data_IF_451375379774
#
_entry.id   IF_451375379774
#
_cell.length_a   1.000
_cell.length_b   1.000
_cell.length_c   1.000
_cell.angle_alpha   90.00
_cell.angle_beta   90.00
_cell.angle_gamma   90.00
#
_symmetry.space_group_name_H-M   'P 1'
#
loop_
_entity.id
_entity.type
_entity.pdbx_description
1 polymer ?
#
# COMPACT_ATOMS: atom_id res chain seq x y z
N UNK A 1 7.28 -7.39 35.02
CA UNK A 1 8.16 -6.48 33.91
C UNK A 1 6.50 -5.26 33.80
N UNK A 2 5.68 -5.05 34.25
CA UNK A 2 4.76 -4.10 34.64
C UNK A 2 5.21 -3.33 35.54
N UNK A 3 5.42 -2.09 34.99
CA UNK A 3 5.43 -0.96 36.26
C UNK A 3 4.94 0.63 35.84
N UNK A 4 4.33 1.25 36.67
CA UNK A 4 3.93 2.48 36.79
C UNK A 4 5.05 3.38 36.03
N UNK A 5 6.36 2.69 36.53
CA UNK A 5 7.48 4.08 35.31
C UNK A 5 7.59 3.65 34.41
N UNK A 6 7.24 2.18 34.12
CA UNK A 6 7.03 2.12 32.30
C UNK A 6 6.09 2.39 31.62
N UNK A 7 4.76 1.94 32.73
CA UNK A 7 3.67 3.23 31.83
C UNK A 7 3.54 4.63 31.41
N UNK A 8 4.55 5.30 32.54
CA UNK A 8 4.57 7.07 32.62
C UNK A 8 5.83 7.05 31.27
N UNK A 9 6.86 5.96 31.04
CA UNK A 9 7.70 6.92 30.17
C UNK A 9 7.24 5.96 28.95
N UNK A 10 6.18 5.13 28.67
CA UNK A 10 5.78 4.92 27.57
C UNK A 10 4.69 6.14 26.95
N UNK A 11 3.92 6.86 28.00
CA UNK A 11 3.12 7.75 27.48
C UNK A 11 3.68 8.77 27.33
N UNK A 12 5.15 9.10 27.94
CA UNK A 12 5.87 10.51 27.65
C UNK A 12 6.67 9.95 26.30
N UNK A 13 7.20 9.38 26.19
CA UNK A 13 7.40 8.99 24.66
C UNK A 13 6.79 9.12 23.49
N UNK A 14 5.37 8.55 23.37
CA UNK A 14 4.31 8.54 22.42
C UNK A 14 4.21 10.31 22.68
N UNK A 15 3.96 11.24 23.11
CA UNK A 15 3.56 11.90 23.97
C UNK A 15 4.57 13.17 23.36
N UNK A 16 6.04 13.16 22.92
CA UNK A 16 6.74 13.89 22.48
C UNK A 16 6.89 14.24 20.81
N UNK A 17 5.94 13.27 20.07
CA UNK A 17 5.40 13.86 18.52
C UNK A 17 6.44 13.35 17.62
N UNK A 18 7.77 12.92 18.46
CA UNK A 18 9.04 12.89 17.16
C UNK A 18 9.30 11.52 17.57
N UNK A 19 9.58 11.09 16.24
CA UNK A 19 10.61 9.69 16.01
C UNK A 19 10.25 8.76 17.45
N UNK A 20 9.29 7.49 17.59
CA UNK A 20 9.26 6.88 18.78
C UNK A 20 10.09 5.84 18.30
N UNK A 21 11.21 5.44 18.76
CA UNK A 21 12.01 4.49 18.93
C UNK A 21 11.66 3.20 19.04
N UNK A 22 12.05 2.28 17.60
CA UNK A 22 11.25 0.87 17.34
C UNK A 22 11.44 0.23 19.05
N UNK A 23 12.10 -0.10 20.02
CA UNK A 23 11.98 -0.23 20.94
C UNK A 23 10.40 -0.02 21.94
N UNK A 24 10.17 1.26 21.97
CA UNK A 24 8.58 2.12 22.59
C UNK A 24 7.64 1.51 21.95
N UNK A 25 7.63 0.95 20.52
CA UNK A 25 6.89 0.32 19.42
C UNK A 25 6.40 -1.23 20.02
N UNK A 26 7.68 -1.55 20.03
CA UNK A 26 7.26 -2.93 20.37
C UNK A 26 6.76 -3.38 21.48
N UNK A 27 7.50 -2.34 22.96
CA UNK A 27 7.03 -2.47 24.35
C UNK A 27 5.41 -1.86 24.09
N UNK A 28 4.85 -0.87 23.52
CA UNK A 28 3.67 -0.75 23.54
C UNK A 28 2.83 -1.98 23.22
N UNK A 29 3.23 -2.83 22.22
CA UNK A 29 2.44 -4.20 21.62
C UNK A 29 2.54 -4.75 22.36
N UNK A 30 4.25 -5.31 22.86
CA UNK A 30 4.23 -6.66 24.01
C UNK A 30 3.03 -6.55 25.00
N UNK A 31 2.72 -5.17 26.11
CA UNK A 31 2.38 -4.91 26.96
C UNK A 31 1.05 -4.16 27.02
N UNK A 32 0.52 -3.95 25.42
CA UNK A 32 -0.75 -3.48 25.11
C UNK A 32 -1.95 -3.96 26.09
N UNK A 33 -2.44 -5.64 25.96
CA UNK A 33 -3.41 -5.42 27.23
C UNK A 33 -3.15 -5.17 28.49
N UNK A 34 -1.85 -5.63 29.38
CA UNK A 34 -1.88 -4.96 30.39
C UNK A 34 -1.80 -3.48 30.68
N UNK A 35 -1.81 -2.91 29.63
CA UNK A 35 -1.47 -1.28 29.79
C UNK A 35 -2.72 -0.38 29.34
N UNK A 36 -3.58 -1.40 28.82
CA UNK A 36 -5.07 -0.63 28.28
C UNK A 36 -6.18 -0.11 29.01
N UNK A 37 -6.44 -0.54 30.27
CA UNK A 37 -7.10 -0.14 31.16
C UNK A 37 -6.98 1.28 31.62
N UNK A 38 -5.37 1.34 31.55
CA UNK A 38 -4.83 2.23 32.53
C UNK A 38 -4.38 3.41 31.40
N UNK A 39 -4.39 2.98 29.97
CA UNK A 39 -3.81 3.92 28.79
C UNK A 39 -5.63 4.80 28.62
N UNK A 40 -6.35 4.34 28.41
CA UNK A 40 -8.23 4.56 28.39
C UNK A 40 -8.32 5.04 29.77
N UNK A 41 -8.15 4.70 30.82
CA UNK A 41 -8.45 6.07 32.13
C UNK A 41 -7.93 7.19 31.76
N UNK A 42 -6.33 7.34 31.64
CA UNK A 42 -5.21 8.60 31.05
C UNK A 42 -6.10 9.41 30.54
N UNK A 43 -6.52 8.60 29.07
CA UNK A 43 -6.65 9.16 27.86
C UNK A 43 -8.39 10.35 28.39
N UNK A 44 -9.07 9.28 29.20
CA UNK A 44 -10.78 10.31 29.27
C UNK A 44 -10.06 11.56 30.26
N UNK A 45 -9.03 11.17 31.81
CA UNK A 45 -9.29 12.12 32.67
C UNK A 45 -8.96 13.38 32.47
N UNK A 46 -10.27 14.38 32.80
CA UNK A 46 -9.83 15.85 32.41
C UNK A 46 -8.61 16.72 33.34
N UNK A 47 -8.11 15.96 34.59
CA UNK A 47 -7.12 16.47 34.99
C UNK A 47 -5.39 16.37 34.66
N UNK A 48 -5.53 14.94 34.32
CA UNK A 48 -4.07 15.11 33.00
C UNK A 48 -4.18 15.82 32.02
N UNK A 49 -2.73 16.07 31.63
CA UNK A 49 -2.89 17.55 30.78
C UNK A 49 -3.09 16.88 29.25
N UNK A 50 -2.98 17.92 28.20
CA UNK A 50 -3.66 17.58 27.32
C UNK A 50 -2.58 16.79 26.24
N UNK A 51 -0.89 16.86 26.80
CA UNK A 51 0.32 16.22 26.03
C UNK A 51 0.17 14.22 26.57
N UNK A 52 -0.28 13.94 27.78
CA UNK A 52 -0.28 12.97 28.14
C UNK A 52 -1.38 12.13 28.06
N UNK A 53 -3.04 13.05 27.82
CA UNK A 53 -3.79 12.43 26.93
C UNK A 53 -3.46 11.59 25.56
N UNK A 54 -2.73 12.51 24.64
CA UNK A 54 -2.39 12.31 23.56
C UNK A 54 -1.24 11.24 23.45
N UNK A 55 -0.31 11.62 24.32
CA UNK A 55 0.56 9.75 24.29
C UNK A 55 0.05 8.86 24.81
N UNK A 56 -1.10 8.81 25.75
CA UNK A 56 -1.84 7.73 25.87
C UNK A 56 -2.50 6.96 25.10
N UNK A 57 -3.27 7.88 23.89
CA UNK A 57 -3.99 7.69 23.00
C UNK A 57 -3.09 7.36 21.39
N UNK A 58 -2.07 7.99 21.62
CA UNK A 58 -0.95 6.80 20.65
C UNK A 58 -0.27 5.60 21.24
N UNK A 59 -0.38 5.11 22.14
CA UNK A 59 -0.01 4.28 22.92
C UNK A 59 -0.76 2.91 22.30
N UNK A 60 -2.00 3.71 22.99
CA UNK A 60 -3.14 2.52 22.87
C UNK A 60 -3.17 1.98 21.08
N UNK A 61 -3.17 3.38 20.12
CA UNK A 61 -3.24 3.03 18.49
C UNK A 61 -2.44 2.01 18.64
N UNK A 62 -0.47 2.44 18.98
CA UNK A 62 0.33 1.55 18.29
C UNK A 62 0.52 0.18 18.88
N UNK A 63 -0.48 -0.10 20.04
CA UNK A 63 -0.12 -1.53 20.93
C UNK A 63 -1.60 -2.48 19.97
N UNK A 64 -2.78 -2.03 19.96
CA UNK A 64 -3.74 -2.25 19.81
C UNK A 64 -4.81 -1.75 18.50
N UNK A 65 -4.04 -0.76 17.52
CA UNK A 65 -4.87 -0.36 16.95
C UNK A 65 -5.92 0.50 16.75
N UNK A 66 -7.02 0.80 15.86
CA UNK A 66 -8.32 1.56 16.47
C UNK A 66 -8.91 0.85 16.97
N UNK A 67 -8.58 -0.67 17.46
CA UNK A 67 -9.49 -1.36 18.38
C UNK A 67 -9.52 -1.57 19.86
N UNK A 68 -8.23 -0.81 20.02
CA UNK A 68 -8.09 -0.18 21.12
C UNK A 68 -8.74 0.99 21.64
N UNK A 69 -9.43 1.90 21.11
CA UNK A 69 -10.23 3.53 21.35
C UNK A 69 -11.48 2.97 21.43
N UNK A 70 -12.09 3.78 22.36
CA UNK A 70 -13.77 3.63 22.09
C UNK A 70 -14.03 4.73 21.20
N UNK A 71 -15.30 4.63 20.97
CA UNK A 71 -16.07 5.04 19.34
C UNK A 71 -16.22 6.42 19.59
N UNK A 72 -16.30 7.27 20.73
CA UNK A 72 -15.92 8.59 20.05
C UNK A 72 -14.12 9.24 19.75
N UNK A 73 -13.06 8.40 20.02
CA UNK A 73 -12.08 8.76 19.60
C UNK A 73 -12.12 8.20 18.24
N UNK A 74 -12.71 6.92 17.57
CA UNK A 74 -12.60 6.52 16.60
C UNK A 74 -13.33 7.38 15.82
N UNK A 75 -14.62 7.81 15.83
CA UNK A 75 -15.44 8.98 15.32
C UNK A 75 -14.33 10.45 15.18
N UNK A 76 -13.89 10.75 15.91
CA UNK A 76 -12.97 11.96 15.94
C UNK A 76 -11.82 11.29 15.12
N UNK A 77 -11.49 10.45 14.98
CA UNK A 77 -10.44 9.81 13.60
C UNK A 77 -10.77 9.68 12.82
N UNK A 78 -11.28 9.26 12.23
CA UNK A 78 -12.34 9.38 11.14
C UNK A 78 -12.97 10.51 10.84
N UNK A 79 -13.18 11.66 11.30
CA UNK A 79 -13.65 12.86 11.01
C UNK A 79 -12.56 13.76 10.44
N UNK A 80 -11.31 13.50 11.41
CA UNK A 80 -10.11 14.13 11.01
C UNK A 80 -10.00 13.41 9.80
N UNK A 81 -9.77 12.29 8.80
CA UNK A 81 -9.60 11.55 8.25
C UNK A 81 -10.23 12.47 7.20
N UNK A 82 -11.77 12.72 6.65
CA UNK A 82 -12.31 13.82 5.82
C UNK A 82 -12.18 14.60 6.04
N UNK A 83 -11.92 15.47 6.72
CA UNK A 83 -11.19 16.99 6.59
C UNK A 83 -9.69 16.69 5.95
N UNK A 84 -9.22 15.89 6.40
CA UNK A 84 -7.69 16.15 5.59
C UNK A 84 -7.42 15.89 4.12
N UNK A 85 -8.48 14.51 3.91
CA UNK A 85 -8.44 14.55 1.97
C UNK A 85 -8.43 15.49 1.42
N UNK A 86 -9.43 16.34 2.03
CA UNK A 86 -9.55 17.86 1.24
C UNK A 86 -8.59 18.59 0.91
N UNK A 87 -7.82 18.51 1.43
CA UNK A 87 -5.93 19.58 1.22
C UNK A 87 -5.02 18.77 1.38
N UNK A 88 -4.79 17.71 0.78
CA UNK A 88 -3.99 16.38 0.77
C UNK A 88 -3.20 16.39 -1.08
N UNK A 89 -1.97 16.98 -0.74
CA UNK A 89 -1.32 16.20 -1.90
C UNK A 89 -0.50 15.26 -1.89
N UNK A 90 -0.85 14.47 -2.79
CA UNK A 90 -0.24 12.70 -3.15
C UNK A 90 0.93 13.15 -2.71
N UNK A 91 1.47 12.31 -2.14
CA UNK A 91 2.95 11.41 -1.90
C UNK A 91 2.51 10.08 -1.53
N UNK A 92 2.90 9.36 -2.77
CA UNK A 92 3.45 8.12 -3.22
C UNK A 92 4.72 6.99 -2.40
N UNK A 93 4.60 5.87 -2.30
CA UNK A 93 6.01 5.43 -1.97
C UNK A 93 6.80 5.46 -3.54
N UNK A 94 8.31 5.97 -2.79
CA UNK A 94 8.92 6.20 -3.67
C UNK A 94 9.62 4.47 -4.01
N UNK A 95 10.07 4.87 -5.31
CA UNK A 95 10.53 3.75 -6.53
C UNK A 95 12.27 3.46 -6.21
N UNK A 96 12.30 4.68 -5.84
CA UNK A 96 13.96 5.06 -6.28
C UNK A 96 14.92 3.62 -6.01
N UNK A 97 14.67 2.72 -5.44
CA UNK A 97 15.21 1.80 -5.12
C UNK A 97 14.40 0.20 -5.31
N UNK A 98 14.03 -0.21 -4.95
CA UNK A 98 13.17 -0.94 -5.65
C UNK A 98 11.56 -0.73 -5.08
N UNK A 99 10.65 -1.43 -6.31
CA UNK A 99 9.02 -1.05 -5.41
C UNK A 99 8.29 -2.54 -6.33
N UNK A 100 6.92 -2.41 -6.49
CA UNK A 100 5.81 -2.97 -7.50
C UNK A 100 4.68 -1.81 -7.15
N UNK A 101 3.58 -1.97 -8.11
CA UNK A 101 2.48 -1.34 -8.16
C UNK A 101 1.56 -2.03 -9.02
N UNK A 102 0.31 -1.36 -9.23
CA UNK A 102 -0.82 -2.26 -10.08
C UNK A 102 -1.33 -1.06 -10.36
N UNK A 103 -1.81 -0.76 -11.72
CA UNK A 103 -2.30 0.32 -12.18
C UNK A 103 -3.37 0.01 -12.47
N UNK A 104 -4.47 0.45 -12.94
CA UNK A 104 -6.03 0.10 -13.66
C UNK A 104 -6.51 1.77 -13.87
N UNK A 105 -7.48 2.00 -14.97
CA UNK A 105 -8.32 2.85 -15.01
C UNK A 105 -8.95 3.39 -13.83
N UNK A 106 -8.73 4.58 -13.53
CA UNK A 106 -9.69 5.53 -12.68
C UNK A 106 -11.61 5.40 -13.02
N UNK A 107 -11.67 5.11 -14.19
CA UNK A 107 -13.50 4.89 -14.51
C UNK A 107 -14.09 3.27 -14.39
N UNK A 108 -12.96 2.62 -13.70
CA UNK A 108 -13.20 1.31 -13.34
C UNK A 108 -12.74 0.43 -12.18
N UNK A 109 -12.12 1.35 -11.39
CA UNK A 109 -11.47 1.02 -10.30
C UNK A 109 -12.25 -0.03 -8.91
N UNK A 110 -13.19 0.46 -9.02
CA UNK A 110 -13.87 -0.81 -8.22
C UNK A 110 -13.85 -1.85 -8.48
N UNK A 111 -13.78 -2.46 -9.39
CA UNK A 111 -13.47 -3.97 -9.86
C UNK A 111 -12.08 -4.21 -9.02
N UNK A 112 -11.58 -3.56 -8.62
CA UNK A 112 -9.82 -4.61 -7.93
C UNK A 112 -10.45 -4.95 -6.55
N UNK A 113 -11.17 -4.43 -6.04
CA UNK A 113 -11.88 -5.19 -4.72
C UNK A 113 -11.97 -6.82 -4.85
N UNK A 114 -12.89 -6.31 -6.03
CA UNK A 114 -13.21 -8.17 -6.85
C UNK A 114 -12.59 -9.07 -6.51
N UNK A 115 -11.36 -8.16 -7.84
CA UNK A 115 -10.54 -9.21 -8.08
C UNK A 115 -9.18 -9.28 -7.50
N UNK A 116 -9.25 -8.70 -6.39
CA UNK A 116 -8.69 -8.77 -5.19
C UNK A 116 -8.68 -9.65 -4.41
N UNK A 117 -9.97 -9.66 -4.41
CA UNK A 117 -10.55 -10.10 -2.57
C UNK A 117 -10.38 -9.01 -1.25
N UNK A 118 -10.43 -7.70 -1.74
CA UNK A 118 -10.06 -7.20 -0.68
C UNK A 118 -11.26 -6.73 -0.27
N UNK A 119 -11.23 -6.43 1.24
CA UNK A 119 -12.60 -6.42 2.28
C UNK A 119 -12.67 -4.95 2.72
N UNK A 120 -13.37 -4.66 3.88
CA UNK A 120 -13.65 -3.22 4.92
C UNK A 120 -13.31 -2.15 3.79
N UNK A 121 -13.17 -1.52 2.70
CA UNK A 121 -13.02 -0.43 2.00
C UNK A 121 -13.49 0.58 3.05
N UNK A 122 -12.64 1.72 3.03
CA UNK A 122 -12.49 2.95 4.00
C UNK A 122 -11.39 3.95 3.24
N UNK A 123 -12.13 5.27 3.43
CA UNK A 123 -11.63 6.41 2.75
C UNK A 123 -10.14 6.36 3.83
N UNK A 124 -9.25 7.22 3.14
CA UNK A 124 -8.18 7.38 4.00
C UNK A 124 -7.07 8.52 3.23
N UNK A 125 -6.53 9.25 3.78
CA UNK A 125 -5.09 10.23 3.25
C UNK A 125 -4.52 9.29 2.42
N UNK A 126 -3.68 9.62 1.42
CA UNK A 126 -2.31 8.86 0.76
C UNK A 126 -1.72 8.40 1.60
N UNK A 127 -1.30 9.58 2.41
CA UNK A 127 -0.21 9.55 3.63
C UNK A 127 -0.46 7.99 4.49
N UNK A 128 -1.76 8.12 5.09
CA UNK A 128 -1.46 7.17 6.04
C UNK A 128 -1.90 5.87 5.41
N UNK A 129 -2.31 5.66 3.88
CA UNK A 129 -2.45 4.81 2.59
C UNK A 129 -1.07 4.00 2.73
N UNK A 130 -0.49 4.73 2.42
CA UNK A 130 0.70 4.16 1.55
C UNK A 130 1.68 3.59 2.97
N UNK A 131 1.28 4.34 4.39
CA UNK A 131 1.97 3.88 5.55
C UNK A 131 1.32 2.53 5.99
N UNK A 132 0.17 2.87 5.64
CA UNK A 132 -0.92 1.03 6.29
C UNK A 132 0.18 0.34 5.19
N UNK A 133 0.00 0.01 3.71
CA UNK A 133 0.60 -0.94 2.99
C UNK A 133 1.79 -1.10 3.12
N UNK A 134 2.74 -0.51 3.40
CA UNK A 134 3.96 -1.00 3.82
C UNK A 134 3.78 -1.32 5.29
N UNK A 135 3.08 -1.14 6.20
CA UNK A 135 2.59 -1.48 7.35
C UNK A 135 3.10 -3.47 7.43
N UNK A 136 3.54 -3.69 8.95
CA UNK A 136 3.39 -5.39 9.13
C UNK A 136 2.17 -5.81 8.99
N UNK A 137 2.16 -7.18 8.24
CA UNK A 137 0.61 -7.86 8.35
C UNK A 137 0.60 -8.36 9.78
N UNK A 138 -0.42 -8.86 10.07
CA UNK A 138 -1.28 -9.93 11.78
C UNK A 138 -1.07 -11.06 11.19
N UNK A 139 -1.27 -11.49 11.90
CA UNK A 139 -2.03 -13.61 11.96
C UNK A 139 -3.21 -12.61 13.23
N UNK A 140 -4.14 -13.30 12.55
CA UNK A 140 -5.32 -13.74 13.35
C UNK A 140 -5.80 -14.98 13.04
N UNK A 141 -6.62 -15.50 14.10
CA UNK A 141 -7.43 -16.63 13.96
C UNK A 141 -8.28 -17.25 13.02
N UNK A 142 -7.93 -17.62 12.08
CA UNK A 142 -8.70 -18.19 10.59
C UNK A 142 -9.77 -19.08 11.11
N UNK A 143 -11.04 -19.39 9.95
CA UNK A 143 -12.21 -20.26 10.60
C UNK A 143 -11.64 -21.06 10.53
N UNK A 144 -11.07 -22.26 10.48
CA UNK A 144 -10.49 -23.25 10.53
C UNK A 144 -9.44 -23.46 11.78
N UNK A 145 -9.15 -22.59 12.26
CA UNK A 145 -8.05 -22.83 13.85
C UNK A 145 -6.88 -22.46 13.43
N UNK A 146 -6.32 -22.43 12.42
CA UNK A 146 -5.36 -22.20 11.58
C UNK A 146 -5.18 -20.31 11.56
N UNK A 147 -3.75 -20.17 11.54
CA UNK A 147 -3.72 -18.80 11.63
C UNK A 147 -3.48 -18.12 10.55
N UNK A 148 -4.34 -16.97 10.04
CA UNK A 148 -4.27 -16.54 8.83
C UNK A 148 -3.63 -15.15 9.06
N UNK A 149 -2.66 -15.24 8.14
CA UNK A 149 -2.11 -13.48 7.72
C UNK A 149 -3.04 -12.78 6.94
N UNK A 150 -2.95 -11.50 7.25
CA UNK A 150 -4.07 -10.37 6.89
C UNK A 150 -2.94 -9.27 6.14
N UNK A 151 -3.09 -8.83 5.26
CA UNK A 151 -2.26 -7.50 4.93
C UNK A 151 -3.38 -6.45 4.61
N UNK A 152 -2.89 -5.05 4.40
CA UNK A 152 -3.49 -4.04 4.04
C UNK A 152 -3.36 -3.14 2.44
N UNK A 153 -4.08 -3.46 2.20
CA UNK A 153 -4.16 -3.09 0.35
C UNK A 153 -4.60 -1.18 0.27
N UNK A 154 -3.66 -0.20 -0.27
CA UNK A 154 -4.18 0.93 -0.57
C UNK A 154 -4.46 1.07 -1.98
N UNK A 155 -5.50 1.41 -2.46
CA UNK A 155 -5.63 2.02 -3.68
C UNK A 155 -5.76 3.69 -3.82
N UNK A 156 -4.71 4.13 -4.70
CA UNK A 156 -4.65 5.68 -4.34
C UNK A 156 -6.01 6.04 -5.12
N UNK A 157 -5.75 7.89 -4.95
CA UNK A 157 -7.08 8.46 -5.74
C UNK A 157 -6.51 7.90 -6.94
N UNK A 158 -7.63 8.79 -7.75
CA UNK A 158 -7.48 9.11 -9.49
C UNK A 158 -6.05 9.99 -9.63
N UNK A 159 -5.04 9.59 -10.30
CA UNK A 159 -4.21 10.06 -10.80
C UNK A 159 -4.43 10.43 -12.18
N UNK A 160 -3.90 11.43 -13.05
CA UNK A 160 -4.24 11.27 -14.64
C UNK A 160 -4.88 9.99 -14.82
N UNK A 161 -5.76 9.94 -14.66
CA UNK A 161 -7.34 8.98 -15.10
C UNK A 161 -6.97 7.52 -14.59
N UNK A 162 -5.70 7.30 -14.28
CA UNK A 162 -5.22 5.71 -13.39
C UNK A 162 -5.19 6.17 -11.81
N UNK A 163 -5.85 4.78 -11.20
CA UNK A 163 -5.70 4.21 -9.97
C UNK A 163 -3.97 3.50 -10.01
N UNK A 164 -3.11 3.67 -8.83
CA UNK A 164 -2.77 2.71 -8.13
C UNK A 164 -2.81 1.67 -7.26
N UNK A 165 -2.21 0.38 -6.69
CA UNK A 165 -2.95 -0.27 -5.55
C UNK A 165 -1.57 -0.57 -5.22
N UNK A 166 -1.41 -0.52 -3.95
CA UNK A 166 0.06 -0.96 -3.06
C UNK A 166 -0.25 -2.14 -1.97
N UNK A 167 0.55 -3.12 -1.61
CA UNK A 167 0.10 -3.85 -0.75
C UNK A 167 1.40 -4.81 -0.15
N UNK A 168 1.05 -6.12 0.66
CA UNK A 168 2.19 -6.86 0.30
C UNK A 168 1.86 -8.17 -0.39
N UNK A 169 3.28 -8.38 -1.15
CA UNK A 169 3.08 -8.89 -2.59
C UNK A 169 2.72 -10.27 -1.88
N UNK A 170 2.87 -11.04 -1.41
CA UNK A 170 2.50 -12.76 -1.38
C UNK A 170 1.19 -12.17 -0.92
N UNK A 171 0.56 -11.79 -0.51
CA UNK A 171 -0.61 -11.78 0.01
C UNK A 171 -1.82 -10.83 -1.53
N UNK A 172 -1.01 -10.28 -2.48
CA UNK A 172 -2.01 -10.16 -2.96
C UNK A 172 -1.71 -10.54 -4.69
N UNK A 173 -0.38 -10.65 -4.82
CA UNK A 173 0.33 -11.47 -6.39
C UNK A 173 0.58 -13.00 -5.55
N UNK A 174 1.13 -13.13 -4.57
CA UNK A 174 1.17 -14.51 -4.15
C UNK A 174 2.88 -15.57 -5.06
N UNK A 175 2.59 -16.13 -5.62
CA UNK A 175 3.59 -16.82 -6.50
C UNK A 175 4.89 -15.64 -7.46
N UNK A 176 5.61 -15.51 -7.67
CA UNK A 176 6.35 -14.45 -8.13
C UNK A 176 5.98 -13.78 -9.46
N UNK A 177 6.36 -14.85 -10.84
CA UNK A 177 5.98 -14.67 -12.17
C UNK A 177 4.43 -15.07 -12.25
N UNK A 178 4.15 -16.46 -11.78
CA UNK A 178 2.59 -16.93 -12.23
C UNK A 178 1.89 -15.73 -11.32
N UNK A 179 1.61 -15.79 -10.24
CA UNK A 179 0.81 -14.80 -9.71
C UNK A 179 0.74 -13.53 -10.31
N UNK A 180 2.25 -12.58 -10.95
CA UNK A 180 2.34 -11.33 -11.42
C UNK A 180 1.35 -11.51 -12.79
N UNK A 181 1.56 -12.44 -13.25
CA UNK A 181 0.47 -12.71 -14.37
C UNK A 181 -0.75 -12.88 -14.30
N UNK A 182 -1.20 -13.84 -13.80
CA UNK A 182 -2.90 -14.24 -12.65
C UNK A 182 -3.30 -13.11 -12.78
N UNK A 183 -2.85 -12.39 -11.33
CA UNK A 183 -3.47 -11.16 -11.27
C UNK A 183 -3.77 -9.71 -11.84
N UNK A 184 -2.67 -9.51 -13.24
CA UNK A 184 -3.05 -8.47 -13.96
C UNK A 184 -4.80 -9.17 -14.64
N UNK A 185 -4.51 -10.55 -14.92
CA UNK A 185 -5.02 -10.38 -16.11
C UNK A 185 -6.77 -10.57 -15.35
N UNK A 186 -6.62 -11.14 -14.11
CA UNK A 186 -7.60 -11.05 -13.14
C UNK A 186 -7.99 -9.72 -12.83
N UNK A 187 -7.02 -8.53 -12.90
CA UNK A 187 -7.70 -6.93 -12.36
C UNK A 187 -7.68 -6.51 -13.94
N UNK A 188 -7.33 -6.78 -15.01
CA UNK A 188 -7.96 -6.29 -16.92
C UNK A 188 -9.18 -6.94 -16.85
N UNK A 189 -9.66 -8.40 -16.09
CA UNK A 189 -10.97 -8.74 -16.39
C UNK A 189 -12.04 -7.93 -15.53
N UNK A 190 -11.78 -7.66 -14.73
CA UNK A 190 -12.96 -6.24 -13.74
C UNK A 190 -12.79 -4.71 -14.23
N UNK A 191 -11.57 -4.60 -13.97
CA UNK A 191 -11.13 -3.05 -14.69
C UNK A 191 -11.17 -3.22 -16.11
N UNK A 192 -10.94 -3.94 -17.76
CA UNK A 192 -10.79 -3.89 -18.85
C UNK A 192 -9.36 -3.66 -19.17
N UNK A 193 -8.66 -2.50 -17.96
CA UNK A 193 -7.37 -2.99 -18.52
C UNK A 193 -6.63 -2.97 -16.92
N UNK A 194 -5.35 -3.43 -17.06
CA UNK A 194 -4.41 -3.50 -15.83
C UNK A 194 -3.12 -3.47 -16.58
N UNK A 195 -2.39 -2.43 -15.14
CA UNK A 195 -0.60 -3.15 -15.53
C UNK A 195 -0.14 -3.00 -14.28
N UNK A 196 0.92 -4.16 -14.44
CA UNK A 196 2.14 -4.67 -13.24
C UNK A 196 3.77 -3.56 -13.48
N UNK A 197 3.74 -3.74 -12.59
CA UNK A 197 5.70 -2.93 -12.49
C UNK A 197 6.08 -3.70 -11.03
N UNK A 198 7.10 -4.09 -11.77
CA UNK A 198 8.22 -4.45 -10.28
C UNK A 198 9.85 -3.56 -11.21
N UNK A 199 10.15 -2.62 -10.34
CA UNK A 199 11.06 -2.50 -10.56
C UNK A 199 12.48 -2.51 -9.56
N UNK A 200 13.60 -2.82 -9.97
CA UNK A 200 15.08 -3.05 -9.48
C UNK A 200 16.46 -2.01 -9.70
N UNK A 201 15.84 -0.52 -9.40
CA UNK A 201 16.84 0.20 -9.97
C UNK A 201 18.87 -0.80 -9.48
N UNK A 202 19.35 -1.64 -8.30
CA UNK A 202 20.06 -1.99 -7.87
C UNK A 202 20.65 -3.20 -9.04
N UNK A 203 19.54 -4.28 -9.85
CA UNK A 203 19.78 -5.51 -10.12
C UNK A 203 19.48 -5.57 -11.56
N UNK A 204 18.67 -4.78 -11.81
CA UNK A 204 18.42 -4.60 -13.39
C UNK A 204 17.27 -5.64 -13.88
N UNK A 205 16.34 -6.06 -12.93
CA UNK A 205 15.28 -7.16 -12.41
C UNK A 205 13.88 -6.28 -12.85
N UNK A 206 13.96 -5.54 -13.51
CA UNK A 206 12.58 -4.91 -13.67
C UNK A 206 11.58 -5.49 -14.89
N UNK A 207 10.26 -5.48 -14.20
CA UNK A 207 9.29 -6.29 -14.89
C UNK A 207 8.49 -5.49 -15.02
N UNK A 208 7.75 -5.50 -16.39
CA UNK A 208 6.20 -4.86 -16.41
C UNK A 208 5.07 -4.96 -17.28
N UNK A 209 4.48 -5.76 -17.49
CA UNK A 209 2.99 -6.32 -17.85
C UNK A 209 1.91 -5.74 -18.43
N UNK A 210 1.52 -5.21 -19.50
CA UNK A 210 0.09 -4.79 -19.89
C UNK A 210 -0.79 -5.77 -20.04
N UNK A 211 -2.18 -6.01 -19.46
CA UNK A 211 -3.48 -6.59 -19.79
C UNK A 211 -4.56 -5.97 -20.44
N UNK A 212 -5.19 -6.20 -21.00
CA UNK A 212 -6.50 -6.56 -21.41
C UNK A 212 -7.74 -7.19 -21.54
N UNK A 213 -8.97 -6.80 -20.71
CA UNK A 213 -10.00 -7.96 -20.65
C UNK A 213 -9.78 -9.45 -20.63
N UNK A 214 -8.65 -9.72 -19.31
CA UNK A 214 -8.20 -10.97 -18.81
C UNK A 214 -6.89 -11.41 -19.49
N UNK A 215 -6.54 -10.75 -20.69
CA UNK A 215 -5.28 -11.19 -21.28
C UNK A 215 -4.11 -10.61 -21.42
N UNK A 216 -3.10 -10.67 -20.84
CA UNK A 216 -1.45 -10.12 -21.43
C UNK A 216 -1.86 -9.98 -22.88
N UNK A 217 -1.44 -8.71 -22.89
CA UNK A 217 -1.29 -8.04 -24.69
C UNK A 217 0.55 -7.99 -24.89
N UNK A 218 1.43 -7.64 -23.78
CA UNK A 218 2.86 -6.85 -24.18
C UNK A 218 3.39 -6.97 -22.62
N UNK A 219 4.37 -7.81 -22.29
CA UNK A 219 5.08 -7.72 -21.21
C UNK A 219 6.81 -8.03 -21.59
N UNK A 220 7.68 -7.25 -20.60
CA UNK A 220 8.82 -7.52 -20.68
C UNK A 220 9.08 -8.24 -19.13
N UNK A 221 9.80 -9.34 -19.12
CA UNK A 221 10.56 -9.67 -17.76
C UNK A 221 11.95 -9.58 -18.08
N UNK A 222 13.24 -8.69 -17.61
CA UNK A 222 14.16 -9.09 -17.50
C UNK A 222 15.01 -10.34 -16.99
N UNK A 223 15.87 -11.32 -17.91
CA UNK A 223 16.03 -11.85 -18.07
C UNK A 223 15.22 -13.40 -17.91
N UNK A 224 14.08 -12.90 -18.20
CA UNK A 224 13.10 -13.93 -19.03
C UNK A 224 13.23 -14.63 -19.92
N UNK A 225 12.58 -16.28 -20.12
CA UNK A 225 12.65 -17.10 -21.40
C UNK A 225 11.07 -17.15 -22.09
N UNK A 226 10.82 -16.13 -23.00
CA UNK A 226 11.39 -15.02 -23.21
C UNK A 226 10.93 -13.65 -22.55
N UNK A 227 12.13 -12.82 -22.73
CA UNK A 227 11.69 -11.58 -22.18
C UNK A 227 11.09 -10.59 -22.63
N UNK A 228 10.74 -10.70 -23.74
CA UNK A 228 9.29 -10.00 -24.35
C UNK A 228 8.16 -11.05 -24.93
N UNK A 229 7.15 -10.66 -24.34
CA UNK A 229 5.72 -11.20 -25.52
C UNK A 229 4.49 -10.54 -25.57
N UNK A 230 3.76 -11.06 -26.56
CA UNK A 230 3.17 -9.71 -27.10
C UNK A 230 3.29 -8.92 -28.32
N UNK A 231 2.93 -7.89 -28.99
CA UNK A 231 3.04 -7.31 -30.29
C UNK A 231 3.82 -6.10 -29.42
N UNK A 232 4.91 -5.08 -30.12
CA UNK A 232 4.89 -3.77 -29.56
C UNK A 232 4.12 -2.81 -29.45
N UNK A 233 3.41 -2.11 -28.10
CA UNK A 233 2.89 -1.02 -28.54
C UNK A 233 3.57 0.28 -29.04
N UNK A 234 2.62 0.99 -29.40
CA UNK A 234 3.30 2.31 -30.14
C UNK A 234 3.71 3.08 -29.78
N UNK A 235 4.06 3.55 -28.38
CA UNK A 235 4.89 4.13 -27.94
C UNK A 235 6.16 4.08 -27.67
N UNK A 236 6.43 2.62 -27.78
CA UNK A 236 7.97 1.78 -27.14
C UNK A 236 8.54 1.77 -28.41
N UNK A 237 10.40 2.38 -27.87
CA UNK A 237 11.28 2.19 -28.90
C UNK A 237 11.57 0.95 -28.92
N UNK A 238 12.17 0.44 -30.40
CA UNK A 238 12.23 -0.95 -30.47
C UNK A 238 13.67 -0.97 -30.77
N UNK A 239 14.45 -2.12 -30.55
CA UNK A 239 16.08 -2.10 -30.32
C UNK A 239 16.19 -2.14 -31.94
N UNK A 240 15.50 -2.65 -33.00
CA UNK A 240 15.22 -3.14 -34.47
C UNK A 240 15.44 -1.78 -35.36
N UNK A 241 15.11 -0.48 -33.97
CA UNK A 241 15.21 0.83 -35.08
C UNK A 241 16.40 1.19 -34.94
N UNK A 242 17.22 0.39 -34.40
CA UNK A 242 18.51 0.85 -33.76
C UNK A 242 19.91 0.70 -34.74
N UNK A 243 20.91 1.37 -35.00
CA UNK A 243 21.75 1.66 -35.94
C UNK A 243 22.93 0.25 -35.40
N UNK A 244 22.47 -0.18 -34.46
CA UNK A 244 23.53 -1.07 -33.96
C UNK A 244 22.41 -2.51 -33.36
N UNK A 245 21.13 -2.71 -34.26
CA UNK A 245 20.48 -3.82 -33.99
C UNK A 245 21.20 -5.15 -34.57
N UNK A 246 21.20 -6.13 -33.82
CA UNK A 246 21.84 -7.41 -33.88
C UNK A 246 20.98 -8.13 -34.30
N UNK A 247 19.96 -8.99 -35.36
CA UNK A 247 19.08 -10.39 -35.42
C UNK A 247 19.17 -11.10 -34.88
N UNK A 248 20.38 -11.53 -34.27
CA UNK A 248 20.99 -12.91 -34.04
C UNK A 248 21.07 -12.54 -32.28
N UNK A 249 21.10 -11.75 -31.84
CA UNK A 249 21.54 -11.14 -30.20
C UNK A 249 19.78 -10.68 -29.72
N UNK A 250 19.03 -10.16 -30.72
CA UNK A 250 17.96 -9.65 -30.00
C UNK A 250 16.47 -9.51 -30.83
N UNK A 251 16.05 -10.22 -30.43
CA UNK A 251 14.26 -10.39 -31.24
C UNK A 251 13.84 -9.24 -31.79
N UNK A 252 13.37 -9.27 -33.21
CA UNK A 252 12.81 -7.79 -33.62
C UNK A 252 11.57 -7.20 -33.24
N UNK A 253 11.06 -7.68 -32.14
CA UNK A 253 10.13 -6.95 -30.98
C UNK A 253 10.60 -6.52 -29.86
N UNK A 254 11.65 -6.97 -29.23
CA UNK A 254 12.74 -5.95 -28.37
C UNK A 254 12.20 -4.76 -28.52
N UNK A 255 11.81 -4.33 -27.47
CA UNK A 255 11.24 -2.91 -26.93
C UNK A 255 12.05 -2.29 -25.77
N UNK A 256 11.11 -1.52 -24.83
CA UNK A 256 11.23 -0.70 -23.92
C UNK A 256 11.40 -1.60 -23.00
N UNK A 257 12.53 -1.48 -22.48
CA UNK A 257 12.93 -2.30 -20.68
C UNK A 257 12.45 -1.81 -19.42
N UNK A 258 13.06 -0.89 -19.40
CA UNK A 258 12.89 0.05 -18.08
C UNK A 258 11.65 0.68 -17.86
N UNK A 259 11.11 -0.32 -16.41
CA UNK A 259 9.48 -0.18 -15.89
C UNK A 259 8.99 1.24 -15.66
N UNK A 260 10.26 2.40 -14.98
CA UNK A 260 10.10 3.30 -15.42
C UNK A 260 9.59 4.25 -16.47
N UNK A 261 10.57 3.83 -17.64
CA UNK A 261 10.11 4.43 -19.21
C UNK A 261 8.37 3.74 -19.49
N UNK A 262 8.13 2.54 -19.34
CA UNK A 262 6.88 2.10 -19.18
C UNK A 262 5.88 2.55 -18.63
N UNK A 263 5.58 2.97 -17.91
CA UNK A 263 4.91 3.25 -16.56
C UNK A 263 4.43 4.52 -16.88
N UNK A 264 5.65 5.36 -17.59
CA UNK A 264 5.37 7.09 -17.86
C UNK A 264 4.27 7.30 -18.68
N UNK A 265 4.58 6.17 -19.77
CA UNK A 265 3.81 5.70 -21.14
C UNK A 265 2.33 5.36 -20.81
N UNK A 266 2.36 4.64 -19.67
CA UNK A 266 1.07 3.66 -19.78
C UNK A 266 0.16 3.74 -19.12
N UNK A 267 0.31 4.64 -17.62
CA UNK A 267 -0.38 4.96 -16.45
C UNK A 267 0.56 6.56 -15.76
N UNK A 268 1.49 5.93 -14.97
CA UNK A 268 1.69 7.24 -14.05
C UNK A 268 2.90 6.76 -13.20
N UNK A 269 3.64 6.99 -13.53
CA UNK A 269 5.12 6.51 -12.33
C UNK A 269 4.99 7.56 -11.05
N UNK A 270 4.74 6.61 -9.56
CA UNK A 270 4.95 6.75 -8.51
C UNK A 270 5.69 8.15 -7.93
N UNK A 271 7.38 7.97 -8.78
CA UNK A 271 7.93 9.01 -8.14
C UNK A 271 7.60 10.33 -8.98
N UNK A 272 6.88 10.28 -9.53
CA UNK A 272 6.28 11.73 -11.05
C UNK A 272 5.47 12.21 -10.45
N UNK A 273 4.41 11.93 -9.08
CA UNK A 273 3.47 12.62 -8.38
C UNK A 273 3.57 13.56 -8.26
N UNK A 274 3.07 14.97 -8.21
CA UNK A 274 3.71 16.15 -7.80
C UNK A 274 2.90 17.45 -8.38
N UNK A 275 3.00 18.40 -7.99
CA UNK A 275 1.75 19.71 -8.00
C UNK A 275 1.45 19.62 -9.39
N UNK A 276 2.10 18.99 -10.80
CA UNK A 276 1.10 19.03 -11.82
C UNK A 276 0.59 17.55 -11.83
N UNK A 277 -0.03 17.04 -11.43
CA UNK A 277 -0.69 15.86 -11.36
C UNK A 277 -1.87 16.08 -11.11
N UNK A 278 -3.29 15.43 -12.10
CA UNK A 278 -4.32 15.84 -11.77
C UNK A 278 -4.56 14.96 -10.71
N UNK A 279 -5.37 14.76 -9.69
CA UNK A 279 -6.18 14.08 -8.56
C UNK A 279 -7.51 14.47 -8.64
N UNK A 280 -8.41 13.28 -8.45
CA UNK A 280 -9.40 13.11 -8.70
C UNK A 280 -9.96 12.15 -7.59
N UNK A 281 -11.14 12.27 -6.27
CA UNK A 281 -11.51 12.10 -5.09
C UNK A 281 -10.72 11.75 -4.32
N UNK A 282 -10.42 10.21 -3.69
CA UNK A 282 -9.53 9.85 -2.56
C UNK A 282 -9.37 8.83 -2.12
N UNK A 283 -7.73 8.10 -1.79
CA UNK A 283 -7.69 6.66 -1.69
C UNK A 283 -8.45 5.84 -0.91
N UNK A 284 -8.21 5.23 -0.57
CA UNK A 284 -8.96 4.13 -0.09
C UNK A 284 -8.07 2.37 1.15
N UNK A 285 -8.40 2.53 1.92
CA UNK A 285 -7.77 1.09 2.30
C UNK A 285 -8.43 -0.10 2.29
N UNK A 286 -7.94 -1.02 2.07
CA UNK A 286 -8.92 -2.43 2.08
C UNK A 286 -7.87 -3.18 2.75
N UNK A 287 -8.40 -4.23 3.36
CA UNK A 287 -7.97 -5.51 3.86
C UNK A 287 -8.06 -7.06 3.39
N UNK A 288 -7.08 -7.90 3.16
CA UNK A 288 -7.19 -8.83 1.90
C UNK A 288 -8.07 -10.33 2.59
N UNK A 289 -8.19 -9.88 3.73
CA UNK A 289 -9.44 -11.22 4.24
C UNK A 289 -10.66 -10.31 4.93
N UNK A 290 -11.85 -11.03 4.61
CA UNK A 290 -13.17 -10.28 5.25
C UNK A 290 -13.18 -10.89 6.86
N UNK A 291 -13.90 -9.90 7.54
CA UNK A 291 -14.50 -10.00 8.89
C UNK A 291 -13.29 -9.27 10.02
N UNK A 292 -12.02 -8.94 9.51
CA UNK A 292 -10.58 -8.83 10.36
C UNK A 292 -10.92 -7.26 10.35
N UNK A 293 -11.26 -6.41 9.63
CA UNK A 293 -11.48 -5.33 9.86
C UNK A 293 -10.32 -4.59 9.87
N UNK A 294 -10.02 -3.04 9.75
CA UNK A 294 -8.79 -1.96 10.19
C UNK A 294 -8.08 -1.76 11.63
N UNK A 295 -9.33 -2.37 12.52
CA UNK A 295 -8.99 -2.13 13.90
C UNK A 295 -8.06 -2.90 14.68
N UNK A 296 -8.05 -4.60 14.29
CA UNK A 296 -6.98 -5.01 14.71
C UNK A 296 -5.06 -4.52 14.38
N UNK A 297 -4.64 -3.99 13.34
CA UNK A 297 -3.89 -4.11 12.69
C UNK A 297 -2.76 -2.24 13.65
N UNK A 298 -2.11 -3.09 14.39
CA UNK A 298 -1.27 -2.39 15.60
C UNK A 298 -0.51 -0.98 14.66
N UNK A 299 -0.14 0.11 15.20
CA UNK A 299 0.46 1.19 14.65
C UNK A 299 -0.13 2.45 14.30
N UNK A 300 0.74 3.87 14.27
CA UNK A 300 -0.22 5.11 14.27
C UNK A 300 -0.07 5.49 12.63
N UNK A 301 -1.52 5.63 11.80
CA UNK A 301 -0.99 6.15 10.43
C UNK A 301 -0.63 7.59 10.24
N UNK A 302 -0.20 8.06 9.71
CA UNK A 302 0.14 9.93 9.74
C UNK A 302 -1.08 10.44 9.07
N UNK A 303 -2.25 10.95 9.70
CA UNK A 303 -3.30 11.78 8.98
C UNK A 303 -3.30 13.57 9.21
#
# INVERSE_FOLDING_TARGET
MESESGLRALVDKFASGHFVPYKARDYARLLHDSFRPRLRSLRRDPAVSPRVRRGAMAALVEGGGVDALDDRDRAAIERLIRVKISDESPMLPSSTLSGWWMAVPGASYEGVFEALGLHDRRPVTVAAGVQASEGREIDVPGPDGADLTVGRAFVTPELNGWRLIFGPFDLLVGDLWDGMIKTVERLSVHCGHAQFFFLDDAGGSDVWIVAENGRVIRQYAAEGEPEWEGDPLPWETLEADGPYFDPDESPSHAGTMEARTACAYLSVDPDAVGPDTEVRGHGWLAVTAPGVGHGAFPGRLSI
#
